data_IF_583969470911
#
_entry.id   IF_583969470911
#
_cell.length_a   1.000
_cell.length_b   1.000
_cell.length_c   1.000
_cell.angle_alpha   90.00
_cell.angle_beta   90.00
_cell.angle_gamma   90.00
#
_symmetry.space_group_name_H-M   'P 1'
#
loop_
_entity.id
_entity.type
_entity.pdbx_description
1 polymer ?
#
# COMPACT_ATOMS: atom_id res chain seq x y z
N UNK A 1 8.60 6.41 -11.15
CA UNK A 1 9.44 5.96 -9.86
C UNK A 1 8.34 5.63 -9.25
N UNK A 2 7.83 4.03 -8.89
CA UNK A 2 7.11 3.66 -7.92
C UNK A 2 7.39 2.15 -7.79
N UNK A 3 7.95 1.30 -9.33
CA UNK A 3 8.16 -0.03 -9.18
C UNK A 3 9.62 -0.50 -8.08
N UNK A 4 10.60 0.13 -7.50
CA UNK A 4 11.90 0.01 -7.19
C UNK A 4 11.40 -0.80 -5.48
N UNK A 5 9.99 0.24 -5.21
CA UNK A 5 9.78 -0.49 -3.21
C UNK A 5 9.17 -2.05 -3.75
N UNK A 6 8.69 -2.62 -5.05
CA UNK A 6 8.21 -3.66 -4.80
C UNK A 6 9.50 -5.00 -5.37
N UNK A 7 9.08 -6.19 -4.57
CA UNK A 7 9.94 -7.26 -5.12
C UNK A 7 10.18 -7.87 -6.31
N UNK A 8 11.01 -7.95 -7.19
CA UNK A 8 11.49 -7.85 -8.40
C UNK A 8 9.97 -9.10 -9.16
N UNK A 9 9.68 -10.07 -8.20
CA UNK A 9 9.04 -10.83 -8.51
C UNK A 9 7.35 -10.86 -8.37
N UNK A 10 6.98 -9.49 -7.99
CA UNK A 10 5.88 -9.07 -7.42
C UNK A 10 4.54 -8.59 -8.41
N UNK A 11 5.02 -8.20 -9.68
CA UNK A 11 4.41 -8.25 -11.02
C UNK A 11 3.71 -9.54 -11.68
N UNK A 12 4.86 -10.53 -11.40
CA UNK A 12 4.85 -11.95 -11.93
C UNK A 12 3.62 -12.36 -11.27
N UNK A 13 3.74 -12.39 -10.15
CA UNK A 13 2.30 -12.83 -9.20
C UNK A 13 1.49 -12.82 -9.59
N UNK A 14 1.01 -11.46 -9.56
CA UNK A 14 0.08 -10.77 -9.73
C UNK A 14 -0.61 -11.28 -11.28
N UNK A 15 0.25 -11.16 -12.41
CA UNK A 15 -0.23 -11.53 -13.92
C UNK A 15 -0.66 -13.04 -13.34
N UNK A 16 0.32 -14.43 -12.73
CA UNK A 16 0.02 -15.53 -12.57
C UNK A 16 -1.73 -15.64 -11.68
N UNK A 17 -1.56 -14.57 -10.66
CA UNK A 17 -2.82 -14.93 -10.26
C UNK A 17 -4.24 -13.97 -10.79
N UNK A 18 -4.12 -13.12 -11.76
CA UNK A 18 -5.38 -12.62 -12.56
C UNK A 18 -5.59 -11.39 -11.57
N UNK A 19 -4.17 -10.95 -11.47
CA UNK A 19 -4.77 -9.78 -9.67
C UNK A 19 -4.19 -8.50 -10.97
N UNK A 20 -5.48 -7.49 -10.81
CA UNK A 20 -4.90 -6.17 -11.34
C UNK A 20 -4.60 -5.35 -10.08
N UNK A 21 -3.53 -4.67 -10.22
CA UNK A 21 -2.29 -3.60 -9.81
C UNK A 21 -2.43 -2.32 -10.15
N UNK A 22 -2.74 -1.81 -9.11
CA UNK A 22 -3.48 -0.31 -9.11
C UNK A 22 -2.03 0.90 -8.51
N UNK A 23 -1.58 1.87 -8.83
CA UNK A 23 -0.24 2.30 -7.92
C UNK A 23 -1.14 3.51 -7.65
N UNK A 24 -0.97 3.77 -6.69
CA UNK A 24 -0.91 5.49 -6.49
C UNK A 24 0.12 6.29 -7.41
N UNK A 25 -0.32 7.75 -7.98
CA UNK A 25 0.57 8.31 -8.16
C UNK A 25 0.90 9.26 -7.42
N UNK A 26 2.54 8.73 -7.90
CA UNK A 26 3.69 10.24 -7.54
C UNK A 26 2.78 11.18 -6.36
N UNK A 27 3.33 11.93 -5.93
CA UNK A 27 3.07 12.78 -5.10
C UNK A 27 1.47 13.46 -4.86
N UNK A 28 0.79 12.07 -5.06
CA UNK A 28 -0.85 12.46 -4.93
C UNK A 28 -1.22 11.44 -3.50
N UNK A 29 -0.91 11.91 -2.56
CA UNK A 29 -1.37 11.21 -1.14
C UNK A 29 -3.12 10.86 -1.32
N UNK A 30 -3.95 11.67 -1.70
CA UNK A 30 -5.39 11.48 -1.73
C UNK A 30 -5.82 9.84 -2.51
N UNK A 31 -5.05 9.35 -3.61
CA UNK A 31 -5.05 7.94 -3.89
C UNK A 31 -4.94 7.17 -2.63
N UNK A 32 -4.49 6.95 -1.65
CA UNK A 32 -4.27 6.00 -1.07
C UNK A 32 -4.83 6.42 0.58
N UNK A 33 -5.48 7.40 0.56
CA UNK A 33 -6.37 7.73 1.86
C UNK A 33 -7.01 7.10 2.54
N UNK A 34 -7.60 5.93 2.82
CA UNK A 34 -8.33 4.63 3.09
C UNK A 34 -7.12 4.50 3.91
N UNK A 35 -5.88 3.85 3.42
CA UNK A 35 -5.23 2.47 3.52
C UNK A 35 -4.73 3.49 4.74
N UNK A 36 -3.70 4.66 4.19
CA UNK A 36 -2.80 5.73 5.17
C UNK A 36 -4.27 6.12 6.61
N UNK A 37 -5.08 6.64 6.54
CA UNK A 37 -6.29 7.12 8.06
C UNK A 37 -6.33 5.38 8.90
N UNK A 38 -6.51 4.14 8.06
CA UNK A 38 -6.60 2.98 8.71
C UNK A 38 -5.33 2.44 9.83
N UNK A 39 -4.04 2.99 8.96
CA UNK A 39 -3.42 2.78 9.43
C UNK A 39 -2.51 3.89 10.47
N UNK A 40 -3.06 4.74 10.25
CA UNK A 40 -3.02 6.08 11.69
C UNK A 40 -3.98 5.37 12.76
N UNK A 41 -4.76 4.94 12.48
CA UNK A 41 -6.24 4.82 13.31
C UNK A 41 -5.27 3.10 14.10
N UNK A 42 -4.87 2.74 13.64
CA UNK A 42 -4.44 1.01 13.96
C UNK A 42 -2.89 1.18 14.80
N UNK A 43 -2.32 2.24 14.32
CA UNK A 43 -0.92 2.43 15.15
C UNK A 43 -1.04 2.99 16.73
N UNK A 44 -1.98 4.21 16.62
CA UNK A 44 -2.40 4.83 17.75
C UNK A 44 -3.57 4.12 18.84
N UNK A 45 -4.38 2.89 18.33
CA UNK A 45 -4.93 1.62 19.00
C UNK A 45 -4.21 0.86 19.80
N UNK A 46 -2.99 0.51 18.63
CA UNK A 46 -1.79 -0.50 19.55
C UNK A 46 -0.67 0.46 19.95
N UNK A 47 -0.94 2.02 20.27
CA UNK A 47 0.00 3.05 20.97
C UNK A 47 -0.72 3.10 22.46
N UNK A 48 -1.48 2.65 22.81
CA UNK A 48 -1.97 2.54 24.45
C UNK A 48 -1.87 1.38 24.81
N UNK A 49 -0.91 0.99 24.95
CA UNK A 49 -0.95 0.01 26.11
C UNK A 49 -0.59 0.52 27.60
N UNK A 50 -1.91 1.02 28.42
CA UNK A 50 -1.50 1.81 29.65
C UNK A 50 -1.95 0.31 30.77
#
# INVERSE_FOLDING_TARGET
>A
MELSLYPKDFGKRAYDKGVTLDYSRPNKSTDNLFVESFNGLFRDECRNIK
#
